data_IF_463826576085
#
_entry.id   IF_463826576085
#
_cell.length_a   1.000
_cell.length_b   1.000
_cell.length_c   1.000
_cell.angle_alpha   90.00
_cell.angle_beta   90.00
_cell.angle_gamma   90.00
#
_symmetry.space_group_name_H-M   'P 1'
#
loop_
_entity.id
_entity.type
_entity.pdbx_description
1 polymer ?
#
# COMPACT_ATOMS: atom_id res chain seq x y z
N UNK A 1 -17.81 -24.91 -5.37
CA UNK A 1 -18.18 -23.87 -5.00
C UNK A 1 -17.31 -23.22 -4.72
N UNK A 2 -16.85 -21.87 -4.66
CA UNK A 2 -16.37 -20.42 -4.39
C UNK A 2 -15.86 -20.77 -3.08
N UNK A 3 -14.90 -21.11 -2.47
CA UNK A 3 -14.69 -21.10 -0.77
C UNK A 3 -15.12 -19.59 -0.15
N UNK A 4 -16.07 -19.53 0.73
CA UNK A 4 -16.39 -18.24 1.63
C UNK A 4 -15.14 -16.97 1.64
N UNK A 5 -13.96 -17.87 1.91
CA UNK A 5 -12.70 -17.45 2.18
C UNK A 5 -12.28 -16.54 0.93
N UNK A 6 -12.54 -17.01 -0.63
CA UNK A 6 -12.55 -16.18 -1.52
C UNK A 6 -13.10 -15.01 -1.13
N UNK A 7 -14.06 -14.88 -1.26
CA UNK A 7 -14.86 -13.04 -0.84
C UNK A 7 -14.08 -12.97 0.37
N UNK A 8 -13.57 -13.15 1.45
CA UNK A 8 -13.49 -12.72 2.60
C UNK A 8 -11.85 -11.94 2.39
N UNK A 9 -10.78 -12.90 1.28
CA UNK A 9 -9.98 -12.08 0.57
C UNK A 9 -9.83 -11.45 0.29
N UNK A 10 -10.61 -11.26 -0.72
CA UNK A 10 -11.05 -10.30 -1.89
C UNK A 10 -11.31 -9.18 -1.17
N UNK A 11 -12.01 -9.08 -0.23
CA UNK A 11 -12.87 -7.95 0.81
C UNK A 11 -11.61 -7.00 1.50
N UNK A 12 -10.83 -8.23 2.16
CA UNK A 12 -9.51 -7.49 2.95
C UNK A 12 -8.80 -6.81 1.66
N UNK A 13 -8.63 -7.38 0.47
CA UNK A 13 -7.48 -6.41 -0.10
C UNK A 13 -8.10 -4.90 -0.09
N UNK A 14 -9.88 -4.91 -0.90
CA UNK A 14 -9.93 -3.49 -1.07
C UNK A 14 -9.74 -2.90 0.48
N UNK A 15 -10.15 -3.54 1.48
CA UNK A 15 -9.97 -2.44 2.70
C UNK A 15 -8.74 -2.25 3.31
N UNK A 16 -7.93 -2.88 3.06
CA UNK A 16 -6.36 -2.45 2.76
C UNK A 16 -5.79 -2.07 1.81
N UNK A 17 -6.55 -1.71 0.67
CA UNK A 17 -6.17 -0.86 -0.63
C UNK A 17 -6.68 0.50 -0.07
N UNK A 18 -7.65 0.93 0.56
CA UNK A 18 -7.70 1.98 1.05
C UNK A 18 -7.38 2.73 2.07
N UNK A 19 -7.13 1.60 3.45
CA UNK A 19 -6.13 1.78 4.17
C UNK A 19 -4.99 2.61 4.06
N UNK A 20 -3.73 1.68 3.42
CA UNK A 20 -3.07 2.07 2.44
C UNK A 20 -2.88 3.42 1.77
N UNK A 21 -3.86 3.58 1.03
CA UNK A 21 -4.01 4.85 0.49
C UNK A 21 -4.13 6.26 1.24
N UNK A 22 -4.49 5.95 2.34
CA UNK A 22 -5.08 7.45 3.18
C UNK A 22 -3.69 7.06 4.17
N UNK A 23 -3.36 6.39 4.52
CA UNK A 23 -1.91 6.08 5.24
C UNK A 23 -1.24 6.94 4.61
N UNK A 24 -0.28 6.06 3.65
CA UNK A 24 0.82 6.45 3.03
C UNK A 24 0.12 8.11 2.26
N UNK A 25 -0.45 8.46 2.52
CA UNK A 25 -0.76 10.33 1.80
C UNK A 25 -0.57 10.79 2.99
N UNK A 26 -1.03 10.52 4.09
CA UNK A 26 -0.96 10.88 5.29
C UNK A 26 1.08 11.38 5.65
N UNK A 27 1.61 9.90 6.05
CA UNK A 27 3.10 9.80 6.06
C UNK A 27 3.61 10.54 5.08
N UNK A 28 3.23 10.26 3.52
CA UNK A 28 4.05 12.19 2.88
C UNK A 28 3.74 13.13 2.88
N UNK A 29 2.52 13.63 3.39
CA UNK A 29 2.18 14.63 3.81
C UNK A 29 3.15 15.28 5.50
N UNK A 30 3.66 14.31 6.81
CA UNK A 30 3.96 13.85 7.24
C UNK A 30 5.13 14.49 7.08
N UNK A 31 6.10 13.89 6.97
CA UNK A 31 7.95 13.73 5.88
C UNK A 31 7.93 15.28 5.21
N UNK A 32 7.02 15.84 4.67
CA UNK A 32 6.79 17.09 4.34
C UNK A 32 7.06 17.86 5.27
N UNK A 33 6.22 17.97 6.40
CA UNK A 33 6.27 19.02 7.30
C UNK A 33 7.29 19.01 8.51
N UNK A 34 7.58 18.22 8.89
CA UNK A 34 8.08 18.05 9.80
C UNK A 34 9.22 17.02 9.93
N UNK A 35 11.04 17.41 10.48
CA UNK A 35 11.71 16.75 10.61
C UNK A 35 11.97 15.87 11.35
N UNK A 36 11.60 14.41 11.47
CA UNK A 36 11.14 13.09 12.02
C UNK A 36 12.83 12.66 12.32
N UNK A 37 13.21 12.13 13.04
CA UNK A 37 14.19 11.74 13.82
C UNK A 37 13.87 10.11 13.49
N UNK A 38 14.03 9.68 14.89
CA UNK A 38 14.12 8.20 15.28
C UNK A 38 12.83 7.64 14.02
N UNK A 39 11.46 8.37 14.20
CA UNK A 39 10.48 8.40 13.36
C UNK A 39 10.38 7.75 11.85
N UNK A 40 10.83 8.66 11.38
CA UNK A 40 11.14 8.25 9.82
C UNK A 40 11.93 6.89 9.54
N UNK A 41 12.52 6.04 9.94
CA UNK A 41 13.00 4.56 10.09
C UNK A 41 11.29 4.04 10.74
N UNK A 42 10.92 4.09 11.33
CA UNK A 42 9.55 3.37 11.42
C UNK A 42 8.55 3.96 10.91
N UNK A 43 8.37 4.94 10.24
CA UNK A 43 7.34 5.61 8.87
C UNK A 43 7.68 4.85 7.28
N UNK A 44 9.27 4.45 7.62
CA UNK A 44 9.43 3.69 6.44
C UNK A 44 9.09 2.53 6.64
N UNK A 45 9.34 1.60 7.83
CA UNK A 45 9.07 -0.11 7.84
C UNK A 45 7.81 0.09 8.24
N UNK A 46 7.00 0.57 8.72
CA UNK A 46 5.64 0.36 8.51
C UNK A 46 5.06 0.64 7.39
N UNK A 47 5.33 1.12 6.65
CA UNK A 47 4.59 1.65 5.06
C UNK A 47 4.95 0.43 3.83
N UNK A 48 6.25 0.36 4.20
CA UNK A 48 6.99 -1.19 3.40
C UNK A 48 6.21 -2.23 3.85
N UNK A 49 6.08 -2.63 5.42
CA UNK A 49 5.37 -3.89 6.21
C UNK A 49 3.86 -3.90 5.47
N UNK A 50 2.92 -2.75 5.04
CA UNK A 50 1.65 -2.72 4.92
C UNK A 50 1.71 -3.08 3.18
N UNK A 51 2.55 -2.34 2.60
CA UNK A 51 2.91 -2.61 0.75
C UNK A 51 3.19 -4.06 1.12
N UNK A 52 3.86 -5.01 1.69
CA UNK A 52 3.78 -6.57 1.64
C UNK A 52 2.59 -7.21 2.32
N UNK A 53 2.17 -6.51 2.83
CA UNK A 53 0.78 -7.32 3.54
C UNK A 53 -0.50 -7.07 2.19
N UNK A 54 -0.57 -6.10 1.84
CA UNK A 54 -1.11 -5.67 0.62
C UNK A 54 -0.40 -6.63 -0.59
N UNK A 55 0.41 -7.01 -0.98
CA UNK A 55 1.20 -8.20 -2.14
C UNK A 55 0.64 -9.39 -1.58
N UNK A 56 0.85 -9.99 -0.03
CA UNK A 56 0.41 -10.89 0.37
C UNK A 56 -1.48 -11.37 -0.33
N UNK A 57 -2.30 -10.53 0.09
CA UNK A 57 -3.49 -10.31 -0.26
C UNK A 57 -3.78 -10.17 -1.61
N UNK A 58 -3.01 -9.63 -2.24
CA UNK A 58 -3.34 -9.54 -3.79
C UNK A 58 -3.07 -10.74 -4.35
N UNK A 59 -1.77 -11.30 -4.09
CA UNK A 59 -1.81 -13.03 -4.50
C UNK A 59 -2.39 -13.89 -4.17
N UNK A 60 -2.63 -14.19 -3.23
CA UNK A 60 -4.11 -14.74 -2.66
C UNK A 60 -5.27 -14.87 -2.91
N UNK A 61 -6.39 -13.42 -3.61
CA UNK A 61 -6.75 -12.95 -4.09
C UNK A 61 -7.22 -13.59 -6.07
N UNK A 62 -5.75 -13.40 -6.33
CA UNK A 62 -5.59 -14.46 -7.46
C UNK A 62 -5.78 -15.97 -7.70
N UNK A 63 -5.15 -16.47 -6.51
CA UNK A 63 -5.31 -17.79 -6.49
C UNK A 63 -6.33 -18.55 -6.44
N UNK A 64 -7.33 -17.17 -5.61
CA UNK A 64 -9.00 -18.47 -5.44
C UNK A 64 -9.70 -17.34 -6.84
N UNK A 65 -9.54 -17.15 -7.93
CA UNK A 65 -9.94 -16.47 -9.51
C UNK A 65 -11.37 -16.15 -8.99
N UNK A 66 -11.85 -15.44 -9.04
CA UNK A 66 -13.13 -14.96 -9.14
C UNK A 66 -13.06 -14.47 -10.72
N UNK A 67 -14.07 -14.75 -11.95
CA UNK A 67 -14.11 -14.64 -12.86
C UNK A 67 -14.61 -13.53 -13.23
N UNK A 68 -14.30 -12.57 -12.84
CA UNK A 68 -14.84 -10.97 -13.22
C UNK A 68 -13.75 -10.11 -13.45
N UNK A 69 -13.58 -10.01 -14.95
CA UNK A 69 -12.33 -9.08 -15.82
C UNK A 69 -12.48 -7.66 -15.19
N UNK A 70 -13.83 -7.04 -14.74
CA UNK A 70 -13.31 -5.61 -14.24
C UNK A 70 -12.89 -5.97 -12.97
N UNK A 71 -12.83 -6.16 -11.97
CA UNK A 71 -12.47 -6.98 -10.78
C UNK A 71 -10.57 -7.36 -11.28
N UNK A 72 -10.21 -8.21 -12.11
CA UNK A 72 -9.41 -8.52 -12.60
C UNK A 72 -8.54 -6.82 -12.72
N UNK A 73 -8.59 -6.26 -13.38
CA UNK A 73 -8.05 -4.78 -14.08
C UNK A 73 -7.84 -4.08 -12.96
N UNK A 74 -9.17 -4.08 -11.98
CA UNK A 74 -9.06 -3.12 -11.23
C UNK A 74 -8.28 -3.16 -10.31
N UNK A 75 -7.90 -4.22 -9.39
CA UNK A 75 -7.20 -4.92 -8.46
C UNK A 75 -5.44 -4.51 -9.39
N UNK A 76 -5.41 -4.94 -10.35
CA UNK A 76 -4.24 -4.76 -11.10
C UNK A 76 -3.53 -3.23 -11.00
N UNK A 77 -4.69 -2.39 -11.52
CA UNK A 77 -4.49 -1.32 -11.64
C UNK A 77 -4.09 -0.36 -10.07
N UNK A 78 -4.66 -1.21 -8.85
CA UNK A 78 -4.56 -0.91 -7.55
C UNK A 78 -3.14 -1.27 -7.31
N UNK A 79 -2.81 -1.99 -7.54
CA UNK A 79 -1.54 -2.24 -7.19
C UNK A 79 -0.48 -1.73 -8.08
N UNK A 80 -0.70 -0.99 -9.60
CA UNK A 80 0.14 -0.15 -9.98
C UNK A 80 0.25 1.56 -9.08
N UNK A 81 -0.55 1.71 -8.64
CA UNK A 81 -1.61 2.59 -7.60
C UNK A 81 -0.67 3.02 -6.62
N UNK A 82 -0.33 1.35 -5.91
CA UNK A 82 0.49 1.72 -4.37
C UNK A 82 1.50 1.48 -5.24
N UNK A 83 2.21 1.01 -5.93
CA UNK A 83 3.93 1.00 -6.87
C UNK A 83 4.20 2.38 -6.70
N UNK A 84 3.23 3.35 -6.94
CA UNK A 84 3.26 4.99 -7.80
C UNK A 84 3.54 5.73 -6.17
N UNK A 85 2.53 5.35 -5.45
CA UNK A 85 2.51 5.69 -4.11
C UNK A 85 3.66 5.42 -3.11
N UNK A 86 4.60 4.42 -3.42
CA UNK A 86 5.62 4.04 -2.47
C UNK A 86 6.51 4.81 -2.95
N UNK A 87 6.83 5.30 -4.65
CA UNK A 87 8.05 5.92 -4.99
C UNK A 87 8.02 7.75 -4.78
N UNK A 88 6.52 7.79 -5.01
CA UNK A 88 6.00 9.32 -4.41
C UNK A 88 6.42 9.18 -2.50
N UNK A 89 6.25 8.54 -1.88
CA UNK A 89 6.42 8.46 -0.29
C UNK A 89 8.50 8.57 -0.35
N UNK A 90 8.61 7.26 -0.88
CA UNK A 90 10.53 7.31 -0.79
C UNK A 90 11.21 8.60 -1.54
N UNK A 91 10.05 9.57 -2.36
CA UNK A 91 10.70 11.04 -3.20
C UNK A 91 10.48 11.98 -2.21
N UNK A 92 9.70 11.74 -1.29
CA UNK A 92 9.34 12.61 0.56
C UNK A 92 10.62 12.15 1.14
N UNK A 93 10.81 10.95 1.53
CA UNK A 93 11.59 10.60 2.68
C UNK A 93 12.87 10.82 2.25
N UNK A 94 13.57 11.44 0.70
CA UNK A 94 14.74 11.88 0.23
C UNK A 94 14.88 12.71 0.64
N UNK A 95 14.15 13.73 0.32
CA UNK A 95 13.77 15.15 0.45
C UNK A 95 14.11 15.66 1.73
N UNK A 96 13.11 15.10 3.02
CA UNK A 96 13.53 14.90 4.38
C UNK A 96 14.48 14.85 4.71
N UNK A 97 15.43 13.37 4.33
CA UNK A 97 16.98 13.03 4.75
C UNK A 97 17.84 14.36 4.30
N UNK A 98 17.40 15.11 2.95
CA UNK A 98 18.36 16.11 2.73
C UNK A 98 18.40 17.46 3.07
N UNK A 99 17.45 17.77 3.98
CA UNK A 99 17.52 18.39 4.78
C UNK A 99 17.88 18.53 6.05
N UNK A 100 18.24 17.43 6.81
CA UNK A 100 19.46 17.36 8.07
C UNK A 100 20.92 16.81 7.65
N UNK A 101 21.28 16.74 6.27
CA UNK A 101 22.75 17.38 6.38
C UNK A 101 23.16 18.05 6.16
#
# INVERSE_FOLDING_TARGET
MKSTFAYLFHFLYWVWFIYFLFYTIQEIITLKQVVVGEGSLFMLISTFGLFFVGLFLYLFTITFEIPDVVNKKLRAYSLVFCVILIALFLFAFKGNSSLRL
#
